data_IF_394171673435
#
_entry.id   IF_394171673435
#
_cell.length_a   1.000
_cell.length_b   1.000
_cell.length_c   1.000
_cell.angle_alpha   90.00
_cell.angle_beta   90.00
_cell.angle_gamma   90.00
#
_symmetry.space_group_name_H-M   'P 1'
#
loop_
_entity.id
_entity.type
_entity.pdbx_description
1 polymer ?
#
# COMPACT_ATOMS: atom_id res chain seq x y z
N UNK A 1 -16.56 13.29 30.92
CA UNK A 1 -16.32 12.14 30.70
C UNK A 1 -15.22 12.73 29.63
N UNK A 2 -13.95 13.07 29.56
CA UNK A 2 -13.02 13.26 28.49
C UNK A 2 -11.75 12.20 28.18
N UNK A 3 -11.54 11.35 27.35
CA UNK A 3 -10.73 10.82 27.22
C UNK A 3 -9.76 11.23 25.77
N UNK A 4 -8.89 10.56 26.20
CA UNK A 4 -7.38 11.41 25.29
C UNK A 4 -6.86 10.14 24.64
N UNK A 5 -6.96 10.00 23.08
CA UNK A 5 -6.45 9.00 22.62
C UNK A 5 -4.77 9.37 22.22
N UNK A 6 -4.31 8.21 22.16
CA UNK A 6 -2.61 8.54 21.93
C UNK A 6 -2.33 6.87 21.02
N UNK A 7 -1.27 7.15 20.42
CA UNK A 7 -0.49 6.04 19.78
C UNK A 7 -0.84 4.48 20.58
N UNK A 8 -0.99 3.46 20.50
CA UNK A 8 -1.10 2.04 20.53
C UNK A 8 0.25 2.02 20.84
N UNK A 9 1.17 1.94 20.16
CA UNK A 9 2.46 1.38 20.32
C UNK A 9 3.41 2.76 20.00
N UNK A 10 4.76 2.35 20.70
CA UNK A 10 5.91 3.11 20.15
C UNK A 10 6.80 2.11 18.82
N UNK A 11 6.62 3.10 17.70
CA UNK A 11 6.63 2.39 16.25
C UNK A 11 8.30 2.52 16.28
N UNK A 12 8.97 1.33 16.19
CA UNK A 12 10.17 0.97 16.28
C UNK A 12 10.63 1.57 14.75
N UNK A 13 10.18 0.50 13.50
CA UNK A 13 10.38 0.49 12.19
C UNK A 13 9.06 0.48 11.77
N UNK A 14 8.57 1.31 10.33
CA UNK A 14 7.32 0.51 9.49
C UNK A 14 7.59 0.75 8.08
N UNK A 15 7.42 -1.07 7.89
CA UNK A 15 7.21 -1.29 6.41
C UNK A 15 6.07 -1.49 6.00
N UNK A 16 5.16 -0.82 4.57
CA UNK A 16 4.44 -1.55 3.96
C UNK A 16 4.42 -2.40 2.26
N UNK A 17 3.64 -3.03 2.10
CA UNK A 17 3.92 -4.04 1.10
C UNK A 17 3.13 -3.64 0.26
N UNK A 18 3.40 -3.95 -1.31
CA UNK A 18 2.82 -3.41 -2.17
C UNK A 18 2.18 -5.05 -2.45
N UNK A 19 1.51 -5.91 -2.24
CA UNK A 19 1.24 -7.27 -1.91
C UNK A 19 -0.23 -7.29 -3.26
N UNK A 20 -1.32 -7.01 -3.36
CA UNK A 20 -2.27 -6.78 -4.10
C UNK A 20 -1.87 -6.45 -5.48
N UNK A 21 -2.35 -8.23 -6.06
CA UNK A 21 -2.58 -7.65 -7.17
C UNK A 21 -3.27 -7.08 -8.15
N UNK A 22 -4.59 -7.34 -7.76
CA UNK A 22 -5.04 -6.09 -8.39
C UNK A 22 -5.19 -4.72 -8.34
N UNK A 23 -4.50 -4.67 -6.76
CA UNK A 23 -4.03 -2.89 -7.13
C UNK A 23 -2.77 -2.85 -7.95
N UNK A 24 -2.05 -3.31 -8.06
CA UNK A 24 -0.38 -3.56 -8.64
C UNK A 24 -1.06 -3.20 -10.01
N UNK A 25 -2.18 -4.07 -10.43
CA UNK A 25 -2.31 -4.43 -11.96
C UNK A 25 -3.40 -3.29 -12.56
N UNK A 26 -4.16 -2.63 -11.78
CA UNK A 26 -4.80 -1.33 -11.56
C UNK A 26 -4.27 0.00 -12.16
N UNK A 27 -3.48 0.19 -10.93
CA UNK A 27 -2.34 1.45 -10.91
C UNK A 27 -1.23 1.12 -12.21
N UNK A 28 -0.80 0.10 -12.06
CA UNK A 28 -0.03 -0.57 -13.85
C UNK A 28 -1.04 0.00 -14.92
N UNK A 29 -1.70 -0.06 -14.97
CA UNK A 29 -2.89 0.29 -16.31
C UNK A 29 -2.91 1.05 -16.76
N UNK A 30 -3.01 1.79 -15.37
CA UNK A 30 -3.25 3.70 -15.42
C UNK A 30 -2.18 4.09 -15.97
N UNK A 31 -0.25 3.57 -15.59
CA UNK A 31 0.93 4.23 -15.57
C UNK A 31 1.17 3.53 -16.75
N UNK A 32 1.58 2.16 -17.41
CA UNK A 32 2.28 1.74 -18.30
C UNK A 32 1.24 1.17 -19.54
N UNK A 33 -0.36 1.64 -19.50
CA UNK A 33 -1.34 0.56 -20.21
C UNK A 33 -1.65 -1.08 -19.98
N UNK A 34 -2.47 -1.52 -20.02
CA UNK A 34 -2.74 -2.71 -19.32
C UNK A 34 -2.15 -4.03 -20.59
N UNK A 35 -1.21 -3.85 -21.00
CA UNK A 35 -0.50 -4.72 -22.00
C UNK A 35 0.78 -4.93 -20.85
N UNK A 36 1.32 -3.96 -19.74
CA UNK A 36 2.41 -3.64 -19.10
C UNK A 36 2.17 -3.48 -18.20
N UNK A 37 0.91 -3.90 -16.67
CA UNK A 37 0.63 -3.32 -16.17
C UNK A 37 1.60 -3.57 -14.79
N UNK A 38 1.72 -4.80 -14.83
CA UNK A 38 2.69 -5.68 -14.10
C UNK A 38 4.22 -6.08 -14.35
N UNK A 39 4.64 -5.36 -13.40
CA UNK A 39 5.79 -5.47 -13.37
C UNK A 39 6.61 -7.11 -13.39
N UNK A 40 7.04 -7.49 -14.04
CA UNK A 40 7.87 -8.92 -13.89
C UNK A 40 8.48 -9.28 -11.91
N UNK A 41 9.09 -8.25 -11.10
CA UNK A 41 9.55 -7.32 -10.17
C UNK A 41 8.27 -6.90 -9.06
#
# INVERSE_FOLDING_TARGET
DQVKMLLPVRVGDYTDFFCSMYHARNCGTIFRGPEHAIPPN
#
